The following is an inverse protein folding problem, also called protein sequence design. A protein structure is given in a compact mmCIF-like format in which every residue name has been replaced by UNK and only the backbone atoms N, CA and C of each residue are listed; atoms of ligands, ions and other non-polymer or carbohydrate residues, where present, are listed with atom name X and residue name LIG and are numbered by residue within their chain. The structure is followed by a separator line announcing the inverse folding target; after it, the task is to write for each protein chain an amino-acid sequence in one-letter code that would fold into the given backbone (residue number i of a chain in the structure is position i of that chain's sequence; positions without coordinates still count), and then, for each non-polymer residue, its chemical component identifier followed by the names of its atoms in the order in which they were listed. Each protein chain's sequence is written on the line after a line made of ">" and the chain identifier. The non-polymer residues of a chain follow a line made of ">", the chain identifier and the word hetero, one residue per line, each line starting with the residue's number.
data_IF_309694335747
#
_entry.id   IF_309694335747
#
_cell.length_a   1.000
_cell.length_b   1.000
_cell.length_c   1.000
_cell.angle_alpha   90.00
_cell.angle_beta   90.00
_cell.angle_gamma   90.00
#
_symmetry.space_group_name_H-M   'P 1'
#
loop_
_entity.id
_entity.type
_entity.pdbx_description
1 polymer ?
#
# COMPACT_ATOMS: atom_id res chain seq x y z
N UNK A 1 -7.89 -14.09 -0.94
CA UNK A 1 -7.62 -15.34 -0.86
C UNK A 1 -8.11 -16.56 -1.99
N UNK A 2 -7.85 -17.47 -2.38
CA UNK A 2 -8.33 -18.37 -3.19
C UNK A 2 -8.42 -19.41 -3.13
N UNK A 3 -8.69 -20.55 -3.23
CA UNK A 3 -8.42 -21.83 -2.44
C UNK A 3 -9.53 -22.99 -3.51
N UNK A 4 -9.63 -24.05 -2.77
CA UNK A 4 -10.63 -25.16 -3.79
C UNK A 4 -11.00 -26.27 -2.35
N UNK A 5 -11.60 -27.04 -2.14
CA UNK A 5 -11.83 -27.80 -1.50
C UNK A 5 -10.77 -29.59 -2.12
N UNK A 6 -10.23 -29.95 -1.61
CA UNK A 6 -9.81 -31.51 -1.46
C UNK A 6 -10.94 -32.15 -2.20
N UNK A 7 -10.63 -33.16 -3.11
CA UNK A 7 -11.64 -34.14 -3.68
C UNK A 7 -12.07 -34.91 -2.41
N UNK A 8 -11.58 -35.24 -1.70
CA UNK A 8 -12.21 -36.20 -0.63
C UNK A 8 -12.80 -35.96 0.20
N UNK A 9 -12.46 -34.34 0.65
CA UNK A 9 -13.54 -33.58 1.25
C UNK A 9 -13.80 -32.10 1.60
N UNK A 10 -15.22 -32.16 1.14
CA UNK A 10 -15.90 -31.06 0.76
C UNK A 10 -15.91 -30.05 1.66
N UNK A 11 -15.87 -30.30 2.69
CA UNK A 11 -16.15 -29.35 4.13
C UNK A 11 -14.92 -28.65 4.35
N UNK A 12 -13.88 -29.22 4.04
CA UNK A 12 -12.33 -28.38 3.80
C UNK A 12 -12.05 -27.26 2.99
N UNK A 13 -11.28 -26.03 3.28
CA UNK A 13 -11.42 -25.26 1.90
C UNK A 13 -9.59 -24.86 2.03
N UNK A 14 -8.89 -25.58 1.33
CA UNK A 14 -6.96 -25.29 1.28
C UNK A 14 -7.18 -23.85 0.53
N UNK A 15 -6.30 -22.87 1.32
CA UNK A 15 -6.48 -21.61 0.81
C UNK A 15 -4.73 -22.24 -0.27
N UNK A 16 -4.95 -22.19 -1.32
CA UNK A 16 -3.65 -22.35 -2.39
C UNK A 16 -3.43 -20.76 -3.25
N UNK A 17 -4.03 -19.72 -2.58
CA UNK A 17 -3.13 -18.38 -3.67
C UNK A 17 -3.43 -17.48 -2.29
N UNK A 18 -2.87 -16.24 -2.32
CA UNK A 18 -2.86 -15.27 -1.37
C UNK A 18 -2.79 -14.04 -3.07
N UNK A 19 -3.61 -13.14 -3.42
CA UNK A 19 -3.41 -12.54 -3.80
C UNK A 19 -3.38 -10.64 -3.60
N UNK A 20 -2.01 -9.87 -3.55
CA UNK A 20 -2.16 -8.96 -3.40
C UNK A 20 -2.22 -7.99 -4.07
N UNK A 21 -3.49 -7.08 -3.72
CA UNK A 21 -3.74 -5.81 -5.01
C UNK A 21 -3.49 -4.83 -4.21
N UNK A 22 -3.26 -3.63 -5.17
CA UNK A 22 -3.06 -2.23 -4.76
C UNK A 22 -3.83 -1.74 -3.47
N UNK A 23 -3.03 -1.36 -2.87
CA UNK A 23 -3.98 -1.24 -1.13
C UNK A 23 -3.26 -0.22 -0.50
N UNK A 24 -4.18 0.72 0.08
CA UNK A 24 -4.00 1.65 1.55
C UNK A 24 -4.66 1.28 2.62
N UNK A 25 -3.45 1.58 3.56
CA UNK A 25 -4.07 1.03 5.11
C UNK A 25 -3.78 2.14 5.87
N UNK A 26 -4.16 1.89 7.12
CA UNK A 26 -3.66 2.50 8.70
C UNK A 26 -3.76 1.74 9.61
N UNK A 27 -3.71 1.53 10.91
CA UNK A 27 -3.53 0.94 12.52
C UNK A 27 -5.07 0.32 12.22
N UNK A 28 -6.08 1.01 11.96
CA UNK A 28 -7.46 -0.04 12.08
C UNK A 28 -8.11 -0.31 10.96
N UNK A 29 -8.00 0.12 9.86
CA UNK A 29 -8.48 -0.53 8.98
C UNK A 29 -7.24 -0.58 7.14
N UNK A 30 -7.68 -1.14 6.30
CA UNK A 30 -7.11 -1.34 5.15
C UNK A 30 -8.23 -1.01 4.27
N UNK A 31 -8.38 -0.59 2.88
CA UNK A 31 -9.04 -0.30 1.91
C UNK A 31 -8.12 -0.54 0.63
N UNK A 32 -9.18 -1.34 -0.03
CA UNK A 32 -8.81 -2.22 -1.60
C UNK A 32 -9.79 -1.31 -2.63
N UNK A 33 -9.54 -1.49 -3.80
CA UNK A 33 -9.93 -1.44 -4.92
C UNK A 33 -11.58 -2.29 -5.19
N UNK A 34 -12.55 -1.81 -5.55
CA UNK A 34 -13.92 -2.62 -5.82
C UNK A 34 -13.59 -3.85 -6.66
N UNK A 35 -12.49 -3.55 -7.98
CA UNK A 35 -12.85 -4.53 -8.72
C UNK A 35 -11.64 -5.72 -8.18
N UNK A 36 -12.16 -7.16 -8.10
CA UNK A 36 -11.47 -8.11 -7.80
C UNK A 36 -10.64 -8.51 -9.10
N UNK A 37 -9.54 -9.36 -7.97
CA UNK A 37 -8.17 -10.00 -9.33
C UNK A 37 -8.94 -10.50 -10.00
N UNK A 38 -8.62 -10.74 -11.18
CA UNK A 38 -8.77 -11.49 -12.46
C UNK A 38 -7.40 -12.15 -12.82
N UNK A 39 -7.13 -13.48 -13.10
CA UNK A 39 -6.50 -13.98 -13.72
C UNK A 39 -6.54 -15.55 -14.45
N UNK A 40 -5.74 -16.03 -15.18
CA UNK A 40 -6.10 -17.66 -15.72
C UNK A 40 -6.11 -18.49 -14.50
N UNK A 41 -4.75 -18.41 -13.86
CA UNK A 41 -4.56 -19.10 -12.54
C UNK A 41 -5.67 -18.96 -11.41
N UNK A 42 -6.94 -17.84 -11.78
CA UNK A 42 -7.59 -18.05 -10.36
C UNK A 42 -9.13 -18.72 -11.06
N UNK A 43 -9.04 -18.90 -12.40
CA UNK A 43 -10.55 -19.50 -12.82
C UNK A 43 -10.77 -20.55 -12.18
N UNK A 44 -10.09 -21.82 -11.83
CA UNK A 44 -10.32 -23.04 -11.22
C UNK A 44 -10.35 -22.62 -9.40
N UNK A 45 -10.29 -21.72 -9.45
CA UNK A 45 -10.27 -21.65 -7.78
C UNK A 45 -11.74 -20.79 -6.93
N UNK A 46 -12.04 -20.76 -6.13
CA UNK A 46 -13.02 -19.62 -5.77
C UNK A 46 -13.26 -18.85 -4.51
N UNK A 47 -12.82 -17.36 -4.29
CA UNK A 47 -13.03 -17.29 -3.60
C UNK A 47 -13.49 -17.20 -1.94
N UNK A 48 -12.24 -17.12 -1.01
CA UNK A 48 -12.14 -17.42 0.57
C UNK A 48 -12.49 -16.36 1.66
N UNK A 49 -12.66 -15.29 0.88
CA UNK A 49 -12.38 -13.75 1.66
C UNK A 49 -11.15 -12.94 1.61
N UNK A 50 -10.76 -12.43 2.52
CA UNK A 50 -9.27 -12.02 2.76
C UNK A 50 -8.99 -11.90 4.42
N UNK A 51 -7.50 -11.60 4.37
CA UNK A 51 -6.86 -11.52 5.36
C UNK A 51 -5.90 -10.31 5.74
N UNK A 52 -6.08 -10.19 6.78
CA UNK A 52 -5.15 -8.56 7.06
C UNK A 52 -3.94 -8.14 8.20
N UNK A 53 -3.38 -7.89 8.53
CA UNK A 53 -2.42 -7.34 9.49
C UNK A 53 -3.00 -6.61 10.73
N UNK A 54 -3.31 -6.44 11.81
CA UNK A 54 -3.90 -5.49 13.03
C UNK A 54 -2.39 -5.60 13.93
N UNK A 55 -2.49 -4.18 14.27
CA UNK A 55 -1.42 -3.73 15.21
C UNK A 55 -1.37 -4.68 16.93
N UNK A 56 -2.67 -4.82 16.90
CA UNK A 56 -3.11 -5.28 18.47
C UNK A 56 -4.13 -6.60 18.16
N UNK A 57 -4.04 -7.09 19.22
CA UNK A 57 -4.90 -8.41 19.27
C UNK A 57 -6.19 -7.99 19.93
N UNK A 58 -7.48 -8.56 19.03
CA UNK A 58 -8.80 -7.77 19.46
C UNK A 58 -9.75 -9.37 20.47
N UNK A 59 -10.07 -8.85 21.22
CA UNK A 59 -10.90 -10.20 21.72
C UNK A 59 -11.93 -10.26 20.55
N UNK A 60 -12.43 -9.29 19.58
CA UNK A 60 -13.30 -9.18 18.44
C UNK A 60 -13.40 -8.86 17.34
N UNK A 61 -13.75 -9.27 16.43
CA UNK A 61 -13.96 -8.78 15.12
C UNK A 61 -13.55 -7.56 14.94
N UNK A 62 -13.09 -6.49 14.23
CA UNK A 62 -13.29 -5.16 14.50
C UNK A 62 -14.95 -4.77 13.46
N UNK A 63 -15.30 -3.75 14.23
CA UNK A 63 -16.21 -3.09 13.19
C UNK A 63 -15.76 -2.95 11.76
N UNK A 64 -15.02 -2.30 11.88
CA UNK A 64 -14.45 -2.07 10.47
C UNK A 64 -14.53 -3.60 9.18
N UNK A 65 -14.08 -4.68 9.65
CA UNK A 65 -14.15 -5.37 9.32
C UNK A 65 -15.11 -6.28 8.53
N UNK A 66 -16.57 -6.01 9.74
CA UNK A 66 -17.89 -6.42 9.20
C UNK A 66 -18.63 -5.84 8.25
N UNK A 67 -17.92 -4.48 8.21
CA UNK A 67 -18.37 -3.29 7.39
C UNK A 67 -17.54 -3.57 6.34
N UNK A 68 -16.30 -3.54 6.04
CA UNK A 68 -15.50 -3.93 4.76
C UNK A 68 -15.64 -5.11 4.10
N UNK A 69 -16.33 -6.38 4.55
CA UNK A 69 -15.86 -8.05 4.06
C UNK A 69 -17.67 -7.85 3.59
N UNK A 70 -18.75 -6.83 4.46
CA UNK A 70 -20.33 -6.69 3.89
C UNK A 70 -20.51 -5.99 2.43
N UNK A 71 -19.13 -4.96 2.46
CA UNK A 71 -19.72 -4.18 1.33
C UNK A 71 -18.85 -4.63 0.20
N UNK A 72 -18.09 -5.54 0.51
CA UNK A 72 -17.18 -6.28 -0.56
C UNK A 72 -18.40 -7.66 -0.77
N UNK A 73 -19.06 -8.57 0.00
CA UNK A 73 -20.07 -9.73 -0.24
C UNK A 73 -21.08 -8.75 -1.13
N UNK A 74 -21.11 -7.39 -0.89
CA UNK A 74 -22.55 -6.77 -1.66
C UNK A 74 -21.99 -6.36 -3.04
N UNK A 75 -21.05 -5.64 -3.22
CA UNK A 75 -20.24 -5.24 -4.59
C UNK A 75 -19.99 -7.02 -5.47
N UNK A 76 -19.66 -7.85 -4.88
CA UNK A 76 -19.20 -8.83 -5.70
C UNK A 76 -20.37 -10.33 -5.45
N UNK A 77 -20.50 -10.49 -6.35
CA UNK A 77 -22.03 -12.19 -6.45
C UNK A 77 -20.98 -12.94 -6.46
N UNK A 78 -19.40 -12.88 -6.87
CA UNK A 78 -19.05 -14.44 -7.04
C UNK A 78 -18.37 -14.49 -5.66
N UNK A 79 -18.78 -14.20 -4.19
CA UNK A 79 -18.51 -14.23 -3.12
C UNK A 79 -19.77 -14.42 -2.21
N UNK A 80 -19.63 -16.25 -1.56
CA UNK A 80 -20.44 -16.38 -1.08
C UNK A 80 -20.03 -16.36 0.49
N UNK A 81 -21.27 -15.75 1.22
CA UNK A 81 -20.89 -15.09 2.36
C UNK A 81 -21.04 -16.59 3.28
N UNK A 82 -20.96 -17.77 2.84
CA UNK A 82 -20.80 -19.00 3.88
C UNK A 82 -19.69 -20.01 3.57
N UNK A 83 -19.06 -18.97 2.17
CA UNK A 83 -17.42 -19.56 2.54
C UNK A 83 -16.02 -18.56 2.28
N UNK A 84 -16.70 -17.47 2.83
CA UNK A 84 -15.84 -16.11 2.53
C UNK A 84 -15.27 -15.96 3.90
N UNK A 85 -13.82 -15.77 4.71
CA UNK A 85 -13.78 -15.44 5.94
C UNK A 85 -12.85 -14.16 5.87
N UNK A 86 -12.85 -13.29 7.37
CA UNK A 86 -11.67 -12.90 7.24
C UNK A 86 -10.85 -13.60 8.15
N UNK A 87 -9.35 -13.08 7.67
CA UNK A 87 -8.47 -13.81 8.60
C UNK A 87 -7.63 -12.75 9.40
N UNK A 88 -7.57 -12.24 10.60
CA UNK A 88 -7.13 -11.09 11.12
C UNK A 88 -5.70 -12.06 12.08
N UNK A 89 -4.62 -10.68 11.68
CA UNK A 89 -3.28 -11.32 11.84
C UNK A 89 -2.69 -10.54 12.94
N UNK A 90 -2.77 -11.08 14.07
CA UNK A 90 -2.58 -10.12 15.10
C UNK A 90 -0.75 -9.96 15.54
N UNK A 91 -0.22 -8.74 15.65
CA UNK A 91 0.87 -8.74 16.44
C UNK A 91 0.65 -8.72 17.92
N UNK A 92 1.46 -10.07 18.35
CA UNK A 92 1.46 -10.50 19.56
C UNK A 92 3.09 -9.82 19.75
N UNK A 93 3.55 -9.99 21.44
CA UNK A 93 4.99 -9.89 21.41
C UNK A 93 5.54 -11.21 21.22
N UNK A 94 6.74 -10.68 20.25
CA UNK A 94 7.59 -11.90 19.79
C UNK A 94 6.65 -12.85 18.90
N UNK A 95 5.20 -12.74 18.45
CA UNK A 95 4.89 -13.78 18.01
C UNK A 95 3.59 -13.19 16.91
N UNK A 96 2.80 -13.87 16.14
CA UNK A 96 1.42 -13.59 15.31
C UNK A 96 0.78 -14.58 16.23
N UNK A 97 -0.35 -14.10 16.11
CA UNK A 97 -1.63 -14.74 16.54
C UNK A 97 -2.67 -14.59 15.14
N UNK A 98 -3.41 -15.92 14.73
CA UNK A 98 -4.43 -15.88 13.88
C UNK A 98 -5.54 -15.85 14.12
N UNK A 99 -6.97 -15.44 13.43
CA UNK A 99 -7.99 -15.77 14.13
C UNK A 99 -9.01 -15.85 12.73
N UNK A 100 -9.64 -16.29 12.75
CA UNK A 100 -10.66 -16.41 11.29
C UNK A 100 -12.15 -16.25 11.89
N UNK A 101 -12.69 -15.48 10.87
CA UNK A 101 -14.46 -15.14 11.13
C UNK A 101 -14.86 -15.22 10.18
N UNK A 102 -16.14 -15.67 10.25
CA UNK A 102 -17.07 -15.47 8.99
C UNK A 102 -18.23 -14.71 9.53
N UNK A 103 -18.82 -13.92 8.66
CA UNK A 103 -20.26 -12.92 8.75
C UNK A 103 -21.38 -13.91 8.91
N UNK A 104 -22.42 -13.31 9.78
CA UNK A 104 -23.44 -14.02 9.95
C UNK A 104 -24.45 -13.38 9.17
N UNK A 105 -25.77 -13.56 8.62
CA UNK A 105 -26.68 -13.16 7.76
C UNK A 105 -27.12 -12.18 8.65
N UNK A 106 -26.84 -11.10 9.56
CA UNK A 106 -27.11 -10.04 10.24
C UNK A 106 -25.81 -9.32 10.50
N UNK A 107 -24.91 -9.53 10.49
CA UNK A 107 -23.72 -8.96 10.22
C UNK A 107 -23.73 -8.37 9.10
N UNK A 108 -23.98 -9.03 8.15
CA UNK A 108 -23.96 -8.89 6.29
C UNK A 108 -25.10 -7.66 6.33
N UNK A 109 -26.29 -7.74 6.86
CA UNK A 109 -27.11 -6.93 6.41
C UNK A 109 -26.99 -5.10 7.57
N UNK A 110 -26.06 -5.58 8.26
CA UNK A 110 -25.85 -4.20 9.31
C UNK A 110 -24.30 -3.55 8.93
N UNK A 111 -23.68 -4.68 7.99
CA UNK A 111 -22.07 -4.34 7.67
C UNK A 111 -22.83 -3.31 6.59
N UNK A 112 -23.61 -4.10 5.64
CA UNK A 112 -23.90 -3.10 4.41
C UNK A 112 -24.75 -1.90 4.65
N UNK A 113 -25.44 -1.70 5.68
CA UNK A 113 -25.68 -0.31 5.75
C UNK A 113 -25.48 0.98 6.69
N UNK A 114 -24.34 0.13 7.18
CA UNK A 114 -22.90 1.05 8.07
C UNK A 114 -22.25 1.89 7.42
N UNK A 115 -22.49 3.23 7.98
CA UNK A 115 -22.04 4.43 7.33
C UNK A 115 -20.94 4.81 8.50
N UNK A 116 -21.01 4.77 9.32
CA UNK A 116 -19.85 5.28 10.81
C UNK A 116 -18.69 4.76 10.55
N UNK A 117 -17.93 5.30 10.81
CA UNK A 117 -16.44 4.76 10.71
C UNK A 117 -15.47 5.12 11.83
N UNK A 118 -16.23 5.26 13.11
CA UNK A 118 -15.72 5.01 14.73
C UNK A 118 -15.49 3.92 15.07
N UNK A 119 -14.95 3.38 16.16
CA UNK A 119 -14.67 2.00 16.49
C UNK A 119 -15.95 1.95 17.33
N UNK A 120 -16.86 2.91 17.75
CA UNK A 120 -18.52 1.94 17.96
C UNK A 120 -19.70 2.57 17.77
N UNK A 121 -19.33 2.26 16.30
CA UNK A 121 -20.79 2.58 15.52
C UNK A 121 -21.78 2.00 16.71
N UNK A 122 -23.11 2.66 15.79
CA UNK A 122 -24.48 2.12 16.28
C UNK A 122 -24.78 0.94 16.06
N UNK A 123 -25.47 0.18 16.73
CA UNK A 123 -25.75 -1.22 16.33
C UNK A 123 -24.98 -2.44 16.10
N UNK A 124 -23.53 -1.91 16.50
CA UNK A 124 -22.78 -3.24 16.08
C UNK A 124 -22.72 -3.92 17.22
N UNK A 125 -23.30 -5.80 17.20
CA UNK A 125 -23.03 -6.60 17.70
C UNK A 125 -21.77 -7.38 17.84
N UNK A 126 -21.26 -8.63 18.88
CA UNK A 126 -20.90 -9.61 18.96
C UNK A 126 -21.41 -10.93 18.23
N UNK A 127 -22.54 -10.54 17.92
CA UNK A 127 -23.40 -11.77 16.86
C UNK A 127 -23.39 -11.57 15.25
N UNK A 128 -22.88 -10.52 15.04
CA UNK A 128 -22.80 -10.14 13.32
C UNK A 128 -21.28 -11.05 12.88
N UNK A 129 -20.72 -11.79 13.66
CA UNK A 129 -19.87 -13.21 13.13
C UNK A 129 -19.70 -13.69 13.73
N UNK A 130 -19.35 -14.95 13.53
CA UNK A 130 -18.71 -16.12 14.29
C UNK A 130 -16.85 -16.79 13.71
N UNK A 131 -16.34 -17.23 15.04
CA UNK A 131 -15.35 -17.61 14.92
C UNK A 131 -15.15 -19.38 13.77
N UNK A 132 -14.59 -18.99 12.67
CA UNK A 132 -14.47 -20.45 12.21
C UNK A 132 -12.92 -20.98 12.56
N UNK A 133 -12.64 -22.48 12.38
CA UNK A 133 -12.06 -23.28 12.29
C UNK A 133 -10.64 -22.94 11.59
N UNK A 134 -9.41 -22.58 11.99
CA UNK A 134 -8.77 -22.54 10.75
C UNK A 134 -7.22 -23.64 11.16
N UNK A 135 -6.79 -24.21 10.09
CA UNK A 135 -5.41 -25.07 10.46
C UNK A 135 -4.19 -24.25 10.03
N UNK A 136 -2.76 -24.17 10.41
CA UNK A 136 -1.54 -24.37 9.40
C UNK A 136 -1.43 -25.77 9.04
N UNK A 137 -1.16 -25.24 7.63
CA UNK A 137 -0.27 -27.23 7.22
C UNK A 137 1.23 -26.78 6.61
N UNK A 138 2.22 -27.50 6.36
CA UNK A 138 3.02 -27.73 6.01
C UNK A 138 3.13 -28.54 4.72
N UNK A 139 1.55 -29.66 4.31
CA UNK A 139 1.71 -30.48 3.32
C UNK A 139 1.61 -30.01 1.86
N UNK A 140 1.31 -28.58 1.55
CA UNK A 140 1.49 -28.10 0.89
C UNK A 140 1.71 -26.78 0.71
N UNK A 141 2.58 -26.15 -0.56
CA UNK A 141 2.91 -24.45 -0.77
C UNK A 141 2.31 -23.88 -1.63
N UNK A 142 1.37 -22.77 -1.01
CA UNK A 142 0.34 -21.82 -1.85
C UNK A 142 2.04 -20.74 -2.37
N UNK A 143 0.85 -20.21 -3.34
CA UNK A 143 1.24 -19.01 -3.97
C UNK A 143 0.77 -17.56 -3.81
N UNK A 144 1.50 -16.49 -4.49
CA UNK A 144 1.59 -14.99 -4.24
C UNK A 144 1.12 -14.98 -5.94
N UNK A 145 0.07 -13.87 -5.70
CA UNK A 145 -0.43 -13.14 -7.21
C UNK A 145 0.28 -11.48 -6.77
N UNK A 146 0.72 -10.82 -7.16
CA UNK A 146 1.10 -9.23 -6.90
C UNK A 146 0.39 -8.32 -8.21
N UNK A 147 0.23 -6.89 -7.74
CA UNK A 147 -0.22 -6.38 -9.58
C UNK A 147 0.50 -6.42 -10.83
N UNK A 148 0.53 -6.15 -11.66
CA UNK A 148 1.53 -6.62 -12.53
C UNK A 148 2.25 -5.53 -13.09
N UNK A 149 2.18 -4.09 -12.12
CA UNK A 149 2.90 -2.65 -11.84
C UNK A 149 4.21 -3.15 -11.01
N UNK A 150 4.18 -4.51 -10.15
CA UNK A 150 5.26 -4.61 -9.18
C UNK A 150 4.63 -3.54 -8.13
N UNK A 151 3.78 -2.88 -7.61
CA UNK A 151 3.36 -2.17 -6.58
C UNK A 151 1.87 -2.73 -6.15
N UNK A 152 1.86 -2.96 -5.12
CA UNK A 152 0.88 -3.79 -4.11
C UNK A 152 0.36 -2.47 -3.18
N UNK A 153 1.80 -1.94 -2.21
CA UNK A 153 1.66 -0.82 -1.18
C UNK A 153 1.41 0.49 -1.44
N UNK A 154 0.34 1.10 -1.46
CA UNK A 154 0.33 2.49 -1.76
C UNK A 154 0.22 3.45 -0.69
N UNK A 155 0.64 2.80 0.60
CA UNK A 155 0.69 3.76 1.54
C UNK A 155 1.86 5.55 1.51
N UNK A 156 2.90 4.93 1.04
CA UNK A 156 3.73 5.99 0.53
C UNK A 156 3.65 6.84 -0.87
N UNK A 157 2.43 6.22 -1.60
CA UNK A 157 1.96 6.90 -2.91
C UNK A 157 0.51 7.52 -3.15
N UNK A 158 -0.59 7.49 -1.80
CA UNK A 158 -1.78 7.67 -1.47
C UNK A 158 -2.23 8.37 -2.85
N UNK A 159 -2.15 9.23 -2.51
CA UNK A 159 -2.20 10.39 -3.95
C UNK A 159 -2.35 9.81 -5.55
N UNK A 160 -2.02 8.52 -5.57
CA UNK A 160 -2.10 7.45 -6.52
C UNK A 160 -3.78 6.36 -6.85
N UNK A 161 -3.76 6.41 -5.49
CA UNK A 161 -4.36 4.94 -5.13
C UNK A 161 -5.99 5.58 -4.86
N UNK A 162 -6.87 4.98 -5.92
CA UNK A 162 -8.09 5.37 -5.94
C UNK A 162 -8.97 4.19 -5.70
N UNK A 163 -9.80 4.10 -5.40
CA UNK A 163 -11.12 2.74 -5.20
C UNK A 163 -11.39 2.08 -6.19
N UNK A 164 -11.57 3.19 -7.29
CA UNK A 164 -12.41 2.68 -8.44
C UNK A 164 -10.94 2.10 -9.76
N UNK A 165 -9.97 2.29 -9.32
CA UNK A 165 -8.80 1.68 -10.08
C UNK A 165 -8.53 0.66 -10.47
N UNK A 166 -8.33 0.22 -12.10
CA UNK A 166 -8.38 -1.16 -12.21
C UNK A 166 -6.66 -1.19 -12.33
N UNK A 167 -6.42 -2.81 -12.12
CA UNK A 167 -5.03 -3.64 -11.87
C UNK A 167 -5.32 -5.07 -12.51
N UNK A 168 -4.25 -5.29 -13.46
CA UNK A 168 -4.05 -6.40 -13.78
C UNK A 168 -3.07 -7.40 -12.76
N UNK A 169 -3.01 -8.39 -12.20
CA UNK A 169 -2.09 -9.70 -11.40
C UNK A 169 -1.38 -10.38 -12.02
N UNK A 170 0.15 -10.68 -12.22
CA UNK A 170 0.97 -11.48 -12.67
C UNK A 170 1.31 -12.41 -11.09
N UNK A 171 1.89 -13.58 -11.52
CA UNK A 171 2.50 -14.82 -10.56
C UNK A 171 4.07 -14.07 -10.38
N UNK A 172 3.45 -13.86 -9.50
CA UNK A 172 5.40 -13.23 -8.40
C UNK A 172 4.97 -13.11 -6.80
N UNK A 173 6.05 -13.11 -5.96
CA UNK A 173 6.47 -12.90 -4.89
C UNK A 173 6.16 -11.31 -4.48
N UNK A 174 5.72 -11.18 -2.98
CA UNK A 174 5.54 -9.55 -2.67
C UNK A 174 6.51 -9.07 -2.27
N UNK A 175 6.63 -8.03 -2.31
CA UNK A 175 8.09 -6.76 -2.03
C UNK A 175 7.51 -6.74 -0.66
N UNK A 176 8.83 -6.09 0.06
CA UNK A 176 8.34 -5.86 1.20
C UNK A 176 7.58 -4.65 1.59
N UNK A 177 7.21 -4.23 3.07
CA UNK A 177 6.50 -3.35 2.48
C UNK A 177 7.24 -1.69 2.44
N UNK A 178 8.68 -1.68 3.16
CA UNK A 178 9.24 -0.56 2.48
C UNK A 178 10.42 -1.28 1.22
N UNK A 179 9.99 -1.44 0.22
CA UNK A 179 10.70 -2.06 -0.90
C UNK A 179 10.63 -0.21 -1.90
N UNK A 180 11.85 -0.36 -2.27
CA UNK A 180 12.14 1.18 -2.96
C UNK A 180 11.16 1.34 -3.60
N UNK A 181 10.34 0.39 -4.84
CA UNK A 181 9.16 0.44 -5.72
C UNK A 181 8.05 1.21 -4.91
N UNK A 182 7.74 1.24 -3.66
CA UNK A 182 7.09 1.11 -3.13
C UNK A 182 6.95 2.92 -2.66
N UNK A 183 8.29 3.43 -1.97
CA UNK A 183 8.15 4.32 -1.47
C UNK A 183 9.44 5.41 -2.30
N UNK A 184 9.08 5.43 -3.75
CA UNK A 184 10.05 6.60 -5.29
C UNK A 184 10.47 7.97 -4.72
N UNK A 185 9.19 8.81 -4.26
CA UNK A 185 9.56 10.18 -3.48
C UNK A 185 10.80 10.07 -2.36
N UNK A 186 11.11 8.96 -1.86
CA UNK A 186 12.01 8.84 -1.34
C UNK A 186 13.94 8.78 -1.59
N UNK A 187 13.93 8.37 -2.40
CA UNK A 187 15.02 8.09 -3.48
C UNK A 187 14.82 9.11 -3.91
N UNK A 188 14.01 9.87 -5.09
CA UNK A 188 13.86 10.87 -6.07
C UNK A 188 14.58 12.44 -5.06
N UNK A 189 13.79 12.35 -4.16
CA UNK A 189 14.25 13.34 -3.50
C UNK A 189 15.73 13.79 -2.90
N UNK A 190 16.46 12.64 -2.34
CA UNK A 190 17.44 12.43 -2.21
C UNK A 190 18.94 12.71 -3.21
N UNK A 191 18.33 12.15 -4.60
CA UNK A 191 18.95 12.39 -6.26
C UNK A 191 19.01 14.10 -6.36
N UNK A 192 17.84 14.46 -5.46
CA UNK A 192 17.77 16.42 -5.92
C UNK A 192 18.64 17.12 -4.91
N UNK A 193 18.50 16.82 -3.13
CA UNK A 193 19.62 17.24 -2.52
C UNK A 193 21.08 17.15 -2.65
N UNK A 194 21.09 15.90 -2.95
CA UNK A 194 22.64 15.63 -3.81
C UNK A 194 22.79 16.53 -5.02
N UNK A 195 22.33 16.81 -5.84
CA UNK A 195 22.36 17.59 -6.90
C UNK A 195 22.37 18.98 -6.39
N UNK A 196 21.73 19.52 -5.97
CA UNK A 196 21.99 20.80 -5.16
C UNK A 196 22.96 20.92 -4.40
N UNK A 197 23.67 20.33 -3.80
CA UNK A 197 24.59 20.39 -2.72
C UNK A 197 26.06 20.41 -4.01
N UNK A 198 25.52 19.36 -5.02
CA UNK A 198 27.02 19.76 -6.10
C UNK A 198 26.71 21.37 -7.32
N UNK A 199 25.45 21.81 -7.25
CA UNK A 199 25.33 22.66 -8.10
C UNK A 199 25.83 23.71 -6.75
N UNK A 200 25.32 23.55 -5.73
CA UNK A 200 26.43 24.56 -4.35
C UNK A 200 27.68 24.69 -4.76
N UNK A 201 28.47 23.28 -4.64
CA UNK A 201 29.89 23.27 -4.31
C UNK A 201 30.55 23.88 -6.00
N UNK A 202 29.59 23.71 -7.07
CA UNK A 202 30.21 24.39 -8.31
C UNK A 202 30.00 26.04 -8.80
N UNK A 203 28.91 26.21 -7.73
CA UNK A 203 28.51 27.62 -7.50
C UNK A 203 29.33 28.26 -6.81
N UNK A 204 30.02 27.71 -5.91
CA UNK A 204 31.00 28.08 -5.00
C UNK A 204 32.55 28.30 -5.24
N UNK A 205 32.54 27.30 -6.08
CA UNK A 205 33.96 26.80 -6.79
C UNK A 205 33.97 28.26 -8.50
N UNK A 206 32.91 28.83 -8.62
CA UNK A 206 32.88 29.53 -9.84
C UNK A 206 32.18 30.98 -9.05
N UNK A 207 32.36 30.82 -8.36
CA UNK A 207 32.28 32.42 -7.01
C UNK A 207 33.65 32.51 -6.91
N UNK A 208 34.46 31.52 -6.14
CA UNK A 208 35.56 31.64 -5.82
C UNK A 208 37.01 31.69 -6.96
N UNK A 209 36.43 31.55 -7.90
CA UNK A 209 37.41 31.99 -9.67
C UNK A 209 37.14 33.31 -9.76
N UNK A 210 35.45 33.82 -9.93
CA UNK A 210 35.35 34.74 -10.59
C UNK A 210 35.99 35.96 -9.37
N UNK A 211 35.96 35.71 -7.81
CA UNK A 211 36.54 36.68 -7.00
C UNK A 211 38.29 36.60 -7.29
N UNK A 212 38.62 35.31 -7.27
CA UNK A 212 40.16 35.37 -7.85
C UNK A 212 40.90 36.15 -9.06
N UNK A 213 40.50 35.89 -10.30
CA UNK A 213 40.08 36.59 -11.45
C UNK A 213 39.73 38.33 -11.07
N UNK A 214 39.01 38.87 -10.15
CA UNK A 214 38.54 40.33 -10.30
C UNK A 214 39.53 40.85 -8.79
N UNK A 215 39.63 39.51 -8.26
CA UNK A 215 40.76 40.40 -7.10
C UNK A 215 42.23 40.02 -8.41
N UNK A 216 42.65 39.80 -8.80
CA UNK A 216 43.72 39.52 -9.74
C UNK A 216 43.29 41.02 -10.20
N UNK A 217 42.80 41.34 -11.20
CA UNK A 217 42.57 42.25 -12.16
C UNK A 217 42.29 44.14 -11.16
N UNK A 218 42.48 43.81 -10.53
CA UNK A 218 42.02 45.01 -9.29
C UNK A 218 43.77 45.23 -8.72
N UNK A 219 44.29 44.63 -8.88
CA UNK A 219 45.42 44.51 -8.19
C UNK A 219 46.88 44.87 -8.90
N UNK A 220 46.78 45.02 -10.24
CA UNK A 220 47.60 45.46 -11.08
C UNK A 220 47.77 46.88 -12.01
N UNK A 221 47.00 47.81 -11.76
CA UNK A 221 47.35 49.36 -12.00
C UNK A 221 48.13 49.87 -10.92
N UNK A 222 48.88 50.65 -10.66
CA UNK A 222 50.07 51.30 -10.44
C UNK A 222 50.20 52.74 -11.50
N UNK A 223 49.41 53.91 -11.23
CA UNK A 223 49.43 55.16 -11.72
C UNK A 223 48.41 55.19 -13.04
N UNK A 224 47.90 56.70 -12.54
CA UNK A 224 47.46 57.67 -13.77
C UNK A 224 45.85 57.76 -13.92
N UNK A 225 45.84 58.61 -13.45
CA UNK A 225 44.99 60.04 -13.89
C UNK A 225 44.52 59.79 -15.17
N UNK A 226 43.42 60.38 -15.56
CA UNK A 226 42.48 61.48 -16.15
C UNK A 226 40.78 60.83 -16.71
N UNK A 227 40.57 61.90 -15.80
CA UNK A 227 38.66 62.21 -16.89
C UNK A 227 38.84 62.45 -17.99
N UNK A 228 38.23 62.23 -19.18
CA UNK A 228 37.68 62.71 -19.82
C UNK A 228 36.07 61.82 -20.35
N UNK A 229 35.20 62.77 -20.67
CA UNK A 229 34.11 62.59 -21.28
C UNK A 229 34.05 61.95 -22.79
N UNK A 230 33.48 60.88 -22.90
CA UNK A 230 32.38 61.06 -24.31
C UNK A 230 31.23 60.06 -24.54
N UNK A 231 30.12 61.01 -25.47
CA UNK A 231 28.89 60.35 -25.71
C UNK A 231 28.88 59.15 -26.48
N UNK A 232 27.53 58.09 -26.27
CA UNK A 232 27.06 57.51 -27.75
C UNK A 232 27.51 56.67 -28.21
N UNK A 233 27.03 55.76 -28.39
CA UNK A 233 26.14 54.69 -29.43
C UNK A 233 25.79 53.54 -28.95
N UNK A 234 23.85 53.38 -29.54
CA UNK A 234 23.70 51.59 -29.45
C UNK A 234 24.24 51.36 -30.84
N UNK A 235 24.28 49.96 -30.72
CA UNK A 235 24.28 49.26 -31.47
C UNK A 235 23.87 47.85 -30.64
#
# INVERSE_FOLDING_TARGET
>A
MYGISPADNPQVKEIRCVVLVPQTGNHQQVQFPTHLPQHELLKDLEPLGWMHTQPNELPQLSPQDVTAHAKILSENASWDGEKTVIITCSFTPGSVSLTAYKLTPSGYEWGKSNTDRGNNPKGYMPTHYEKVQMLLSDRFLGYFMVPSSGVWNFNFQGQRWSQSMKYDVCLANPKEYYHEDHRPVHFHNFKVKFQLIQFRFRAAIMSVYITSYCVIQAFDDPLGIAMADREDTFA
#
